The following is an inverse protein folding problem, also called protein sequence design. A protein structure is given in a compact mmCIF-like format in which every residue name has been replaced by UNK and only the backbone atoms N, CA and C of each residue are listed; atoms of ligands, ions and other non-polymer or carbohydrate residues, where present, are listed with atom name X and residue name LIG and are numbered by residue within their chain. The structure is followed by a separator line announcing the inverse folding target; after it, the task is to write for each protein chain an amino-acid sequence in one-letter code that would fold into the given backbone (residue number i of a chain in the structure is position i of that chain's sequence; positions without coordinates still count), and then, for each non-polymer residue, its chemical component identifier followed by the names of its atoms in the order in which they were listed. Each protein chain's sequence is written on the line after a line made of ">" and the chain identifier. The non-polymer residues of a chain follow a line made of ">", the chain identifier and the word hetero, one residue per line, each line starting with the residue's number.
data_IF_183197037745
#
_entry.id   IF_183197037745
#
_cell.length_a   1.000
_cell.length_b   1.000
_cell.length_c   1.000
_cell.angle_alpha   90.00
_cell.angle_beta   90.00
_cell.angle_gamma   90.00
#
_symmetry.space_group_name_H-M   'P 1'
#
loop_
_entity.id
_entity.type
_entity.pdbx_description
1 polymer ?
#
# COMPACT_ATOMS: atom_id res chain seq x y z
N UNK A 1 -24.80 -11.97 36.38
CA UNK A 1 -23.48 -12.95 35.92
C UNK A 1 -23.37 -12.79 34.31
N UNK A 2 -23.29 -11.40 34.21
CA UNK A 2 -23.19 -11.05 32.60
C UNK A 2 -22.16 -10.65 31.76
N UNK A 3 -21.32 -10.18 32.20
CA UNK A 3 -20.07 -8.91 32.03
C UNK A 3 -18.81 -10.42 31.41
N UNK A 4 -19.19 -11.51 31.74
CA UNK A 4 -17.92 -12.20 31.46
C UNK A 4 -17.79 -12.33 29.65
N UNK A 5 -18.89 -12.79 29.16
CA UNK A 5 -18.99 -13.13 27.88
C UNK A 5 -18.91 -12.15 26.64
N UNK A 6 -19.47 -10.64 27.11
CA UNK A 6 -19.01 -9.87 26.37
C UNK A 6 -17.31 -9.33 26.27
N UNK A 7 -16.94 -9.39 27.40
CA UNK A 7 -15.30 -8.91 27.58
C UNK A 7 -14.83 -9.48 26.74
N UNK A 8 -15.10 -11.07 26.86
CA UNK A 8 -14.31 -12.02 25.97
C UNK A 8 -14.15 -11.67 24.49
N UNK A 9 -15.34 -11.71 24.17
CA UNK A 9 -15.40 -11.42 22.84
C UNK A 9 -15.49 -9.56 21.92
N UNK A 10 -15.22 -9.24 23.02
CA UNK A 10 -14.42 -7.27 22.57
C UNK A 10 -12.90 -7.70 22.37
N UNK A 11 -12.39 -8.73 23.09
CA UNK A 11 -11.18 -8.74 22.83
C UNK A 11 -10.84 -9.36 21.42
N UNK A 12 -11.50 -10.49 21.38
CA UNK A 12 -11.03 -11.40 20.40
C UNK A 12 -11.52 -10.41 19.10
N UNK A 13 -12.69 -9.93 19.04
CA UNK A 13 -12.85 -8.45 18.30
C UNK A 13 -11.49 -7.52 17.48
N UNK A 14 -10.93 -7.25 18.90
CA UNK A 14 -10.08 -6.36 19.02
C UNK A 14 -8.48 -6.87 18.46
N UNK A 15 -8.57 -8.30 18.83
CA UNK A 15 -7.37 -8.83 18.28
C UNK A 15 -7.24 -8.51 16.87
N UNK A 16 -8.13 -9.38 16.76
CA UNK A 16 -8.80 -9.98 14.97
C UNK A 16 -8.23 -9.12 14.10
N UNK A 17 -9.07 -7.26 14.83
CA UNK A 17 -8.72 -5.86 13.94
C UNK A 17 -6.80 -5.85 13.91
N UNK A 18 -6.25 -6.21 14.51
CA UNK A 18 -5.31 -5.70 14.86
C UNK A 18 -4.17 -7.05 14.05
N UNK A 19 -4.42 -8.02 14.38
CA UNK A 19 -3.95 -9.03 13.33
C UNK A 19 -4.26 -8.50 11.58
N UNK A 20 -5.70 -8.66 11.25
CA UNK A 20 -5.66 -7.69 9.95
C UNK A 20 -4.69 -6.91 9.55
N UNK A 21 -4.90 -6.07 10.58
CA UNK A 21 -3.81 -4.52 9.95
C UNK A 21 -2.58 -5.04 10.18
N UNK A 22 -1.98 -5.83 10.51
CA UNK A 22 -0.44 -6.44 10.58
C UNK A 22 -0.11 -7.36 9.18
N UNK A 23 -1.36 -7.90 8.72
CA UNK A 23 -1.01 -8.67 7.68
C UNK A 23 -0.48 -7.51 6.35
N UNK A 24 -1.87 -6.47 6.94
CA UNK A 24 -1.36 -5.07 5.98
C UNK A 24 -0.60 -4.45 5.92
N UNK A 25 0.09 -4.15 7.21
CA UNK A 25 1.11 -3.10 7.34
C UNK A 25 2.27 -3.81 6.58
N UNK A 26 2.36 -5.04 6.94
CA UNK A 26 3.87 -6.28 6.40
C UNK A 26 3.62 -5.83 4.65
N UNK A 27 2.74 -5.97 4.11
CA UNK A 27 2.94 -5.47 2.06
C UNK A 27 3.23 -4.28 2.30
N UNK A 28 2.45 -3.14 2.82
CA UNK A 28 3.41 -1.52 3.19
C UNK A 28 4.62 -1.69 3.53
N UNK A 29 5.22 -2.71 4.17
CA UNK A 29 6.89 -2.41 4.46
C UNK A 29 7.26 -3.36 3.74
N UNK A 30 6.91 -3.71 2.47
CA UNK A 30 7.47 -4.55 1.63
C UNK A 30 7.28 -3.89 0.65
N UNK A 31 6.81 -2.41 0.25
CA UNK A 31 6.68 -1.65 -0.70
C UNK A 31 8.05 -0.80 -1.02
N UNK A 32 8.49 -0.74 -2.23
CA UNK A 32 9.56 0.00 -2.44
C UNK A 32 10.31 1.28 -2.22
N UNK A 33 8.67 2.17 -2.44
CA UNK A 33 8.94 3.36 -1.28
C UNK A 33 8.46 3.23 0.15
N UNK A 34 8.97 2.26 0.52
CA UNK A 34 8.86 2.19 2.54
C UNK A 34 10.21 2.23 2.60
N UNK A 35 11.05 3.12 2.47
CA UNK A 35 11.87 3.75 2.71
C UNK A 35 12.38 4.90 3.34
N UNK A 36 13.52 5.37 3.45
CA UNK A 36 13.66 7.29 4.05
C UNK A 36 12.77 8.43 3.09
N UNK A 37 12.95 7.58 1.79
CA UNK A 37 12.63 9.13 1.06
C UNK A 37 10.82 8.94 1.49
N UNK A 38 10.10 8.07 1.46
CA UNK A 38 8.81 8.48 2.04
C UNK A 38 8.41 9.15 3.28
N UNK A 39 9.77 8.86 4.17
CA UNK A 39 9.41 9.74 5.55
C UNK A 39 9.62 11.35 4.65
N UNK A 40 11.02 11.55 3.95
CA UNK A 40 11.21 12.90 3.61
C UNK A 40 9.43 13.58 2.64
N UNK A 41 8.97 12.63 2.04
CA UNK A 41 7.99 13.08 1.19
C UNK A 41 6.71 13.12 2.35
N UNK A 42 6.86 12.76 3.06
CA UNK A 42 5.34 13.09 4.35
C UNK A 42 5.92 14.11 4.85
N UNK A 43 6.78 14.60 5.77
CA UNK A 43 7.36 16.18 5.86
C UNK A 43 7.37 17.09 5.05
N UNK A 44 7.10 16.78 3.70
CA UNK A 44 6.59 17.33 2.87
C UNK A 44 8.17 18.96 2.49
N UNK A 45 9.28 17.52 2.62
CA UNK A 45 10.49 18.39 2.33
C UNK A 45 10.52 19.16 1.03
N UNK A 46 11.12 20.20 0.69
CA UNK A 46 11.59 21.14 -0.72
C UNK A 46 12.80 21.59 -0.64
N UNK A 47 13.49 21.85 -1.20
CA UNK A 47 14.70 22.15 -1.72
C UNK A 47 14.18 23.64 -2.25
N UNK A 48 14.65 24.55 -1.71
CA UNK A 48 14.83 26.30 -2.14
C UNK A 48 16.53 26.70 -2.83
N UNK A 49 16.45 26.71 -3.74
CA UNK A 49 17.71 27.44 -4.08
C UNK A 49 17.72 29.07 -4.46
N UNK A 50 18.18 29.88 -3.98
CA UNK A 50 18.38 31.06 -4.56
C UNK A 50 19.04 31.36 -6.15
N UNK A 51 18.51 32.09 -7.15
CA UNK A 51 19.04 31.88 -8.75
C UNK A 51 19.83 33.21 -8.76
N UNK A 52 20.73 33.34 -9.76
CA UNK A 52 21.97 34.25 -10.18
C UNK A 52 20.60 35.96 -10.66
N UNK A 53 19.38 35.32 -11.15
CA UNK A 53 18.82 36.68 -11.63
C UNK A 53 18.14 36.88 -10.30
N UNK A 54 17.77 36.34 -9.09
CA UNK A 54 16.99 37.07 -8.07
C UNK A 54 15.80 36.02 -7.69
N UNK A 55 15.28 35.73 -8.67
CA UNK A 55 14.39 34.17 -8.90
C UNK A 55 14.71 33.00 -7.68
N UNK A 56 13.61 32.21 -7.05
CA UNK A 56 13.67 31.03 -6.13
C UNK A 56 13.42 29.84 -6.90
N UNK A 57 14.22 29.32 -6.41
CA UNK A 57 14.09 27.76 -7.54
C UNK A 57 13.75 26.52 -6.43
N UNK A 58 12.10 26.11 -6.10
CA UNK A 58 12.00 25.62 -5.48
C UNK A 58 11.19 24.12 -5.56
N UNK A 59 12.20 23.02 -5.54
CA UNK A 59 12.46 21.99 -5.88
C UNK A 59 11.41 20.74 -4.93
N UNK A 60 10.61 19.75 -5.36
CA UNK A 60 10.10 18.82 -4.91
C UNK A 60 10.37 17.64 -5.53
N UNK A 61 10.79 16.89 -4.93
CA UNK A 61 11.07 15.41 -5.45
C UNK A 61 10.21 14.21 -5.29
N UNK A 62 9.30 13.87 -5.68
CA UNK A 62 8.02 12.34 -6.26
C UNK A 62 8.41 11.54 -7.03
N UNK A 63 8.39 10.73 -6.21
CA UNK A 63 8.52 8.98 -7.08
C UNK A 63 7.58 9.07 -8.40
N UNK A 64 7.80 7.76 -9.14
CA UNK A 64 7.45 7.98 -10.21
C UNK A 64 5.56 7.32 -9.99
N UNK A 65 4.70 7.78 -11.12
CA UNK A 65 3.30 7.78 -10.87
C UNK A 65 3.04 6.05 -10.30
N UNK A 66 3.24 5.63 -11.06
CA UNK A 66 3.20 3.99 -11.01
C UNK A 66 3.42 3.48 -9.19
N UNK A 67 4.50 3.94 -9.16
CA UNK A 67 5.15 3.47 -7.55
C UNK A 67 4.44 4.36 -6.17
N UNK A 68 3.43 5.61 -6.92
CA UNK A 68 2.59 5.97 -5.67
C UNK A 68 1.33 5.54 -5.90
N UNK A 69 0.80 5.06 -6.96
CA UNK A 69 -0.56 4.00 -7.32
C UNK A 69 -0.39 2.90 -6.95
N UNK A 70 0.13 2.28 -6.34
CA UNK A 70 0.87 1.13 -6.09
C UNK A 70 0.78 1.29 -4.54
N UNK A 71 1.28 1.97 -4.04
CA UNK A 71 1.40 2.29 -2.35
C UNK A 71 -0.06 2.89 -2.45
N UNK A 72 -0.94 3.98 -2.70
CA UNK A 72 -2.02 4.34 -2.55
C UNK A 72 -3.09 2.87 -2.63
N UNK A 73 -2.93 2.16 -3.39
CA UNK A 73 -3.81 0.97 -3.64
C UNK A 73 -3.39 -0.08 -2.28
N UNK A 74 -1.99 -0.26 -1.87
CA UNK A 74 -1.63 -0.93 -0.86
C UNK A 74 -2.11 0.01 0.88
N UNK A 75 -1.86 1.59 0.89
CA UNK A 75 -2.96 1.90 1.95
C UNK A 75 -4.32 2.13 2.48
N UNK A 76 -5.20 2.29 1.25
CA UNK A 76 -6.54 2.14 0.89
C UNK A 76 -7.11 1.93 1.97
N UNK A 77 -6.82 0.34 2.20
CA UNK A 77 -8.17 -0.32 3.53
C UNK A 77 -8.00 0.47 4.94
N UNK A 78 -7.10 1.56 5.04
CA UNK A 78 -6.85 1.87 6.40
C UNK A 78 -7.77 3.70 6.34
N UNK A 79 -7.94 3.51 4.96
CA UNK A 79 -8.65 4.71 4.89
C UNK A 79 -10.09 4.53 4.89
N UNK A 80 -10.60 3.72 4.44
CA UNK A 80 -11.75 3.78 4.21
C UNK A 80 -12.66 3.22 5.29
N UNK A 81 -13.74 4.02 6.01
CA UNK A 81 -14.08 3.62 6.95
C UNK A 81 -15.01 2.35 6.99
N UNK A 82 -15.20 2.16 6.07
CA UNK A 82 -16.09 0.69 5.59
C UNK A 82 -15.22 -0.40 5.94
N UNK A 83 -13.94 -0.38 5.46
CA UNK A 83 -12.94 -1.45 5.65
C UNK A 83 -12.62 -1.80 7.35
N UNK A 84 -12.70 -2.98 7.86
CA UNK A 84 -12.44 -3.95 9.04
C UNK A 84 -11.02 -3.03 9.97
N UNK A 85 -10.46 -2.98 8.50
CA UNK A 85 -8.98 -1.98 8.92
C UNK A 85 -8.69 -0.71 8.75
N UNK A 86 -9.81 0.16 8.82
CA UNK A 86 -9.79 1.34 8.93
C UNK A 86 -8.76 1.34 9.89
N UNK A 87 -8.32 2.31 9.80
CA UNK A 87 -7.33 3.08 10.88
C UNK A 87 -7.73 3.70 12.10
N UNK A 88 -8.89 4.40 12.36
CA UNK A 88 -8.99 4.62 13.49
C UNK A 88 -9.90 3.33 14.15
N UNK A 89 -10.46 2.28 13.63
CA UNK A 89 -10.71 1.62 14.12
C UNK A 89 -9.68 0.30 14.87
N UNK A 90 -8.52 -0.05 14.46
CA UNK A 90 -7.43 -0.25 14.45
C UNK A 90 -6.48 -0.01 16.13
N UNK A 91 -6.40 1.65 16.16
CA UNK A 91 -6.09 2.73 16.99
C UNK A 91 -7.14 2.05 18.13
N UNK A 92 -8.28 2.25 17.80
CA UNK A 92 -9.48 1.32 18.90
C UNK A 92 -9.19 0.33 19.30
N UNK A 93 -9.12 -0.99 18.73
CA UNK A 93 -8.76 -1.81 19.28
C UNK A 93 -7.52 -1.81 20.23
N UNK A 94 -6.43 -1.10 19.10
CA UNK A 94 -4.96 -1.18 20.28
C UNK A 94 -5.44 -0.56 21.71
N UNK A 95 -5.73 0.35 21.46
CA UNK A 95 -6.27 1.32 22.73
C UNK A 95 -6.83 0.41 24.08
N UNK A 96 -7.73 -0.38 23.26
CA UNK A 96 -8.43 -1.52 24.23
C UNK A 96 -7.38 -2.70 25.09
N UNK A 97 -6.76 -3.07 24.05
CA UNK A 97 -5.80 -3.96 24.53
C UNK A 97 -4.92 -3.48 25.20
N UNK A 98 -4.18 -2.11 25.42
CA UNK A 98 -3.33 -1.45 25.99
C UNK A 98 -4.04 -0.89 27.41
N UNK A 99 -5.15 -0.73 27.71
CA UNK A 99 -5.80 0.19 28.73
C UNK A 99 -5.34 0.06 29.72
N UNK A 100 -4.62 -1.24 30.16
CA UNK A 100 -4.40 -1.02 31.39
C UNK A 100 -2.67 -0.80 31.67
N UNK A 101 -2.39 0.20 30.56
CA UNK A 101 -1.07 0.43 30.29
C UNK A 101 -0.70 1.91 30.02
N UNK A 102 -1.35 2.77 30.76
CA UNK A 102 -1.00 4.39 30.88
C UNK A 102 -0.03 5.09 29.82
N UNK A 103 1.55 4.16 29.99
CA UNK A 103 1.93 4.48 29.00
C UNK A 103 2.11 4.16 27.41
N UNK A 104 1.44 2.96 27.40
CA UNK A 104 1.10 2.71 25.76
C UNK A 104 -0.30 3.21 25.33
N UNK A 105 -1.04 3.52 26.25
CA UNK A 105 -2.23 4.34 26.36
C UNK A 105 -1.47 5.95 25.42
N UNK A 106 -0.84 6.61 25.99
CA UNK A 106 -0.75 7.83 25.66
C UNK A 106 -0.18 7.75 24.11
N UNK A 107 0.52 6.69 23.59
CA UNK A 107 1.23 6.38 22.64
C UNK A 107 0.33 5.98 21.77
N UNK A 108 -1.08 5.23 21.84
CA UNK A 108 -1.83 5.47 21.26
C UNK A 108 -2.90 6.63 20.85
N UNK A 109 -2.80 7.80 22.02
CA UNK A 109 -2.99 8.79 21.72
C UNK A 109 -2.66 10.07 20.96
N UNK A 110 -1.25 9.52 20.92
CA UNK A 110 -0.17 10.25 19.85
C UNK A 110 -0.94 9.33 18.28
N UNK A 111 -1.06 8.56 18.07
CA UNK A 111 -1.38 8.26 17.08
C UNK A 111 -2.85 8.73 16.32
N UNK A 112 -3.25 8.57 17.30
CA UNK A 112 -5.05 8.71 17.13
C UNK A 112 -4.95 10.34 16.71
N UNK A 113 -4.08 11.22 17.34
CA UNK A 113 -4.09 12.60 16.87
C UNK A 113 -3.43 12.68 15.79
N UNK A 114 -2.47 11.97 15.14
CA UNK A 114 -1.68 12.10 13.89
C UNK A 114 -2.65 12.02 12.71
N UNK A 115 -3.66 10.83 13.02
CA UNK A 115 -4.77 9.97 12.12
C UNK A 115 -5.76 11.54 11.66
N UNK A 116 -6.17 12.18 13.03
CA UNK A 116 -6.88 13.09 12.65
C UNK A 116 -6.43 14.06 12.26
N UNK A 117 -5.39 14.37 12.04
CA UNK A 117 -4.70 16.05 11.32
C UNK A 117 -4.54 15.02 9.70
N UNK A 118 -4.94 13.94 9.17
CA UNK A 118 -4.60 13.59 8.21
C UNK A 118 -5.87 12.81 7.15
N UNK A 119 -6.77 12.83 8.24
CA UNK A 119 -8.18 11.98 7.57
C UNK A 119 -8.61 12.32 6.68
N UNK A 120 -8.34 12.08 5.54
CA UNK A 120 -8.93 13.30 4.46
C UNK A 120 -10.15 13.43 4.27
N UNK A 121 -11.52 12.20 5.44
CA UNK A 121 -12.97 12.23 4.86
C UNK A 121 -12.85 13.99 5.15
N UNK A 122 -12.54 14.59 6.12
CA UNK A 122 -12.85 16.12 6.92
C UNK A 122 -12.85 17.33 5.79
N UNK A 123 -12.27 16.66 4.65
CA UNK A 123 -11.59 17.92 3.69
C UNK A 123 -11.09 18.90 4.13
N UNK A 124 -10.22 19.18 5.38
CA UNK A 124 -10.06 20.14 6.06
C UNK A 124 -8.63 19.97 5.17
N UNK A 125 -8.22 21.94 5.09
CA UNK A 125 -6.86 21.70 5.08
C UNK A 125 -5.58 21.02 5.78
N UNK A 126 -4.72 20.14 4.88
CA UNK A 126 -4.07 18.86 5.86
C UNK A 126 -2.67 19.80 5.67
N UNK A 127 -2.69 20.76 4.92
CA UNK A 127 -0.85 21.68 4.59
C UNK A 127 -1.46 23.09 4.03
N UNK A 128 -1.73 22.68 2.82
CA UNK A 128 -1.80 24.09 1.84
C UNK A 128 -3.31 23.94 1.02
N UNK A 129 -3.15 24.97 0.49
CA UNK A 129 -4.52 25.92 -0.11
C UNK A 129 -3.88 26.07 -1.67
N UNK A 130 -4.28 25.64 -2.83
CA UNK A 130 -4.03 25.95 -4.11
C UNK A 130 -5.15 26.84 -5.23
N UNK A 131 -4.64 28.17 -5.52
CA UNK A 131 -5.50 28.93 -6.02
C UNK A 131 -4.89 29.00 -7.63
N UNK A 132 -5.91 28.63 -8.39
CA UNK A 132 -5.61 29.32 -10.02
C UNK A 132 -6.02 30.07 -10.61
N UNK A 133 -6.10 31.01 -10.95
CA UNK A 133 -6.64 31.85 -11.78
C UNK A 133 -6.26 32.06 -13.22
N UNK A 134 -7.19 32.36 -13.62
CA UNK A 134 -7.01 32.30 -15.24
C UNK A 134 -7.51 33.72 -15.60
N UNK A 135 -6.19 34.50 -15.84
CA UNK A 135 -6.57 35.72 -16.15
C UNK A 135 -7.04 36.10 -17.37
N UNK A 136 -7.30 35.29 -18.19
CA UNK A 136 -7.75 35.46 -19.86
C UNK A 136 -9.22 35.24 -19.85
N UNK A 137 -9.45 34.40 -19.12
CA UNK A 137 -11.35 34.14 -19.07
C UNK A 137 -11.86 34.57 -17.97
N UNK A 138 -11.36 35.18 -16.67
CA UNK A 138 -11.45 35.79 -15.32
C UNK A 138 -12.26 35.07 -14.40
N UNK A 139 -11.75 33.76 -14.47
CA UNK A 139 -12.41 32.41 -13.62
C UNK A 139 -11.03 32.00 -12.45
N UNK A 140 -11.38 31.99 -11.40
CA UNK A 140 -10.88 31.13 -9.99
C UNK A 140 -10.96 29.93 -9.84
N UNK A 141 -10.17 28.99 -9.74
CA UNK A 141 -10.33 27.80 -8.82
C UNK A 141 -9.37 27.54 -7.67
N UNK A 142 -10.20 27.33 -6.25
CA UNK A 142 -9.23 27.47 -4.99
C UNK A 142 -9.93 25.69 -4.52
N UNK A 143 -8.84 24.83 -4.37
CA UNK A 143 -9.22 23.43 -3.56
C UNK A 143 -7.81 23.52 -2.62
N UNK A 144 -8.23 22.54 -1.42
CA UNK A 144 -7.46 22.15 -0.60
C UNK A 144 -6.43 21.04 -0.97
N UNK A 145 -5.14 21.01 -0.32
CA UNK A 145 -4.19 19.59 -0.94
C UNK A 145 -5.36 18.55 -0.23
N UNK A 146 -5.98 18.23 0.84
CA UNK A 146 -6.93 16.98 0.87
C UNK A 146 -8.15 17.22 -0.24
N UNK A 147 -8.11 17.98 -0.82
CA UNK A 147 -9.58 17.51 -2.00
C UNK A 147 -8.66 17.43 -3.47
N UNK A 148 -7.84 17.84 -3.31
CA UNK A 148 -7.23 17.46 -4.62
C UNK A 148 -6.36 16.20 -4.60
N UNK A 149 -5.88 15.83 -3.01
CA UNK A 149 -5.31 13.99 -2.96
C UNK A 149 -6.47 13.29 -3.37
N UNK A 150 -7.91 13.64 -2.87
CA UNK A 150 -9.33 13.27 -3.09
C UNK A 150 -9.09 12.41 -4.39
N UNK A 151 -9.26 13.88 -5.54
CA UNK A 151 -9.73 13.87 -6.59
C UNK A 151 -8.72 12.73 -7.31
N UNK A 152 -7.01 13.00 -6.85
CA UNK A 152 -6.75 11.74 -7.76
C UNK A 152 -6.97 10.57 -7.57
N UNK A 153 -6.86 10.18 -5.92
CA UNK A 153 -6.81 8.46 -5.27
C UNK A 153 -7.92 8.04 -5.82
N UNK A 154 -9.24 8.79 -5.92
CA UNK A 154 -10.54 8.10 -6.44
C UNK A 154 -11.31 8.81 -7.83
N UNK A 155 -10.72 10.01 -8.40
CA UNK A 155 -11.27 10.72 -9.08
C UNK A 155 -10.70 9.88 -10.30
N UNK A 156 -9.36 10.31 -10.61
CA UNK A 156 -8.17 10.03 -11.77
C UNK A 156 -7.57 8.61 -11.75
N UNK A 157 -7.30 7.66 -9.90
CA UNK A 157 -7.09 6.07 -10.48
C UNK A 157 -7.99 5.35 -9.99
N UNK A 158 -8.74 5.47 -9.44
CA UNK A 158 -9.67 4.13 -8.76
C UNK A 158 -10.91 4.05 -9.20
N UNK A 159 -11.83 5.03 -9.26
CA UNK A 159 -13.13 4.96 -9.14
C UNK A 159 -13.76 5.63 -10.75
N UNK A 160 -12.85 6.33 -11.22
CA UNK A 160 -13.76 7.55 -12.02
C UNK A 160 -14.36 8.27 -11.96
N UNK A 161 -14.38 8.65 -10.49
CA UNK A 161 -15.41 9.59 -10.01
C UNK A 161 -15.28 10.74 -10.37
N UNK A 162 -16.49 11.39 -11.18
CA UNK A 162 -16.40 12.44 -12.07
C UNK A 162 -17.14 13.53 -10.74
N UNK A 163 -17.66 12.61 -10.16
CA UNK A 163 -17.65 14.08 -8.95
C UNK A 163 -17.14 14.73 -7.94
N UNK A 164 -15.53 13.76 -7.53
CA UNK A 164 -14.28 13.81 -7.28
C UNK A 164 -13.51 14.40 -8.11
N UNK A 165 -13.36 14.33 -9.60
CA UNK A 165 -12.60 15.47 -10.65
C UNK A 165 -13.01 16.18 -10.80
N UNK A 166 -14.47 16.36 -10.49
CA UNK A 166 -14.88 17.85 -10.31
C UNK A 166 -14.54 18.73 -9.65
N UNK A 167 -14.56 18.36 -8.36
CA UNK A 167 -14.07 19.21 -6.83
C UNK A 167 -12.54 19.69 -7.07
N UNK A 168 -11.66 19.48 -8.24
CA UNK A 168 -10.68 19.37 -8.11
C UNK A 168 -10.87 20.86 -8.66
N UNK A 169 -11.98 21.23 -9.88
CA UNK A 169 -11.85 22.69 -10.72
C UNK A 169 -11.05 22.20 -11.73
N UNK A 170 -10.26 23.53 -11.92
CA UNK A 170 -9.35 23.36 -13.44
C UNK A 170 -7.84 23.49 -12.79
N UNK A 171 -8.05 22.39 -11.67
CA UNK A 171 -6.95 22.52 -11.21
C UNK A 171 -5.77 21.28 -11.88
N UNK A 172 -4.44 20.52 -12.55
CA UNK A 172 -4.06 20.31 -13.02
C UNK A 172 -3.85 19.09 -12.58
N UNK A 173 -3.29 17.97 -13.66
CA UNK A 173 -3.45 16.19 -13.00
C UNK A 173 -1.99 16.46 -12.11
N UNK A 174 -1.06 17.47 -12.47
CA UNK A 174 -0.11 17.69 -11.36
C UNK A 174 -0.11 17.66 -10.27
N UNK A 175 -0.84 18.80 -9.86
CA UNK A 175 -0.95 19.29 -8.91
C UNK A 175 -1.62 18.60 -7.47
N UNK A 176 -3.00 17.90 -8.23
CA UNK A 176 -3.33 16.57 -7.81
C UNK A 176 -3.08 15.86 -7.21
N UNK A 177 -1.98 14.73 -7.97
CA UNK A 177 -1.12 13.84 -8.04
C UNK A 177 0.11 14.50 -6.80
N UNK A 178 0.51 15.58 -6.34
CA UNK A 178 1.73 16.18 -5.78
C UNK A 178 1.15 15.93 -3.96
N UNK A 179 -0.56 16.41 -4.25
CA UNK A 179 -1.03 16.63 -2.75
C UNK A 179 -1.89 15.33 -2.13
N UNK A 180 -2.17 14.51 -3.60
CA UNK A 180 -2.26 12.55 -3.41
C UNK A 180 -0.78 12.40 -2.55
N UNK A 181 0.20 12.17 -3.48
CA UNK A 181 2.12 11.99 -2.96
C UNK A 181 1.86 12.22 -1.71
N UNK A 182 1.77 13.35 -1.17
CA UNK A 182 2.09 14.20 -0.02
C UNK A 182 0.88 13.40 0.88
N UNK A 183 -0.44 13.39 1.03
CA UNK A 183 -0.85 12.48 1.69
C UNK A 183 -1.19 10.81 1.69
N UNK A 184 -0.81 10.40 0.76
CA UNK A 184 -0.86 9.08 0.93
C UNK A 184 1.09 8.62 1.43
N UNK A 185 1.58 9.40 1.50
CA UNK A 185 2.91 9.33 2.06
C UNK A 185 2.52 9.40 3.87
N UNK A 186 1.81 10.64 4.39
CA UNK A 186 1.51 10.53 5.61
C UNK A 186 0.81 9.41 6.16
N UNK A 187 -0.04 9.21 5.76
CA UNK A 187 -1.07 7.29 6.25
C UNK A 187 0.43 6.30 5.67
N UNK A 188 0.84 6.24 4.82
CA UNK A 188 1.83 5.24 4.90
C UNK A 188 2.58 5.03 5.95
N UNK A 189 3.24 6.03 6.47
CA UNK A 189 4.42 6.38 7.39
C UNK A 189 3.21 6.35 8.79
N UNK A 190 2.19 6.79 9.36
CA UNK A 190 1.83 6.58 10.40
C UNK A 190 1.15 5.33 10.45
N UNK A 191 0.73 4.52 9.46
CA UNK A 191 0.71 3.06 9.48
C UNK A 191 2.19 1.90 9.61
N UNK A 192 2.90 2.43 9.08
CA UNK A 192 4.24 1.66 9.19
C UNK A 192 4.65 2.02 11.33
N UNK A 193 4.48 3.60 11.11
CA UNK A 193 5.13 3.82 13.22
C UNK A 193 3.72 2.99 13.62
N UNK A 194 2.61 2.70 13.53
CA UNK A 194 1.48 2.20 14.20
C UNK A 194 2.00 0.38 13.97
N UNK A 195 2.23 -0.11 12.82
CA UNK A 195 3.00 -1.76 13.20
C UNK A 195 4.11 -1.71 13.37
N UNK A 196 5.02 -0.43 13.92
CA UNK A 196 6.28 -0.67 14.68
C UNK A 196 6.06 -0.93 16.00
N UNK A 197 5.21 -0.14 16.21
CA UNK A 197 4.33 0.11 18.02
C UNK A 197 3.58 -1.25 18.09
N UNK A 198 3.05 -2.09 17.00
CA UNK A 198 2.73 -3.28 17.62
C UNK A 198 3.68 -4.69 17.96
N UNK A 199 4.74 -4.42 16.80
CA UNK A 199 5.62 -4.98 17.06
C UNK A 199 6.37 -4.94 18.21
N UNK A 200 6.82 -3.74 18.88
CA UNK A 200 6.84 -3.38 20.11
C UNK A 200 6.35 -3.78 21.24
N UNK A 201 5.16 -3.66 21.14
CA UNK A 201 3.78 -4.47 21.98
C UNK A 201 3.70 -5.96 22.33
N UNK A 202 4.07 -7.17 20.83
CA UNK A 202 4.10 -7.93 21.25
C UNK A 202 5.23 -8.64 21.50
N UNK A 203 6.55 -8.00 21.36
CA UNK A 203 8.05 -7.86 21.68
C UNK A 203 7.92 -7.89 23.54
N UNK A 204 7.04 -6.85 23.93
CA UNK A 204 7.31 -6.97 25.09
C UNK A 204 6.50 -8.09 26.06
N UNK A 205 5.23 -8.66 25.02
CA UNK A 205 4.36 -9.66 25.43
C UNK A 205 2.97 -8.97 26.01
N UNK A 206 2.66 -7.66 25.95
CA UNK A 206 1.62 -6.97 25.88
C UNK A 206 0.55 -7.38 24.91
N UNK A 207 0.52 -7.91 23.90
CA UNK A 207 -0.42 -8.03 23.24
C UNK A 207 -0.17 -9.86 22.54
N UNK A 208 -0.70 -10.33 22.54
CA UNK A 208 -0.74 -12.01 22.28
C UNK A 208 -1.14 -11.89 20.87
N UNK A 209 -0.81 -12.15 19.76
CA UNK A 209 -0.97 -12.14 18.22
C UNK A 209 -0.82 -13.50 17.88
N UNK A 210 -1.64 -14.36 16.80
CA UNK A 210 -0.97 -15.63 16.25
C UNK A 210 -0.11 -15.51 15.37
N UNK A 211 1.28 -16.26 15.45
CA UNK A 211 2.65 -15.99 14.89
C UNK A 211 2.62 -16.53 13.59
N UNK A 212 1.14 -17.20 12.95
CA UNK A 212 1.11 -17.01 11.90
C UNK A 212 1.10 -15.74 10.97
N UNK A 213 0.24 -14.62 11.50
CA UNK A 213 0.66 -13.34 10.57
C UNK A 213 1.45 -12.72 10.68
N UNK A 214 2.25 -13.04 10.87
CA UNK A 214 4.21 -12.66 10.67
C UNK A 214 4.21 -13.51 10.16
N UNK A 215 4.32 -14.88 10.03
CA UNK A 215 4.91 -15.54 8.90
C UNK A 215 4.69 -15.70 7.79
N UNK A 216 3.19 -15.34 6.98
CA UNK A 216 2.66 -15.72 5.99
C UNK A 216 3.53 -14.95 5.13
N UNK A 217 3.55 -15.70 3.99
CA UNK A 217 4.63 -14.74 2.93
C UNK A 217 2.52 -13.47 2.23
N UNK A 218 3.35 -12.26 2.26
CA UNK A 218 2.46 -11.22 1.89
C UNK A 218 3.05 -10.65 0.53
N UNK A 219 3.70 -10.37 -0.20
CA UNK A 219 4.12 -10.40 -1.28
C UNK A 219 5.05 -11.35 -1.88
N UNK A 220 5.13 -11.44 -3.38
CA UNK A 220 5.70 -12.44 -4.20
C UNK A 220 6.77 -12.15 -3.99
N UNK A 221 7.67 -13.22 -3.56
CA UNK A 221 9.14 -12.97 -3.68
C UNK A 221 10.04 -13.28 -5.36
N UNK A 222 9.09 -14.26 -6.01
CA UNK A 222 9.53 -14.72 -7.35
C UNK A 222 8.50 -15.36 -7.74
N UNK A 223 8.63 -13.80 -9.12
CA UNK A 223 7.60 -13.91 -9.78
C UNK A 223 7.19 -14.85 -10.74
N UNK A 224 8.92 -15.37 -11.41
CA UNK A 224 8.73 -15.79 -11.93
C UNK A 224 8.89 -17.94 -11.65
N UNK A 225 8.25 -18.48 -12.18
CA UNK A 225 8.19 -19.79 -11.89
C UNK A 225 9.44 -20.60 -12.09
N UNK A 226 10.31 -21.64 -11.93
CA UNK A 226 11.28 -22.46 -12.01
C UNK A 226 10.66 -23.88 -12.10
N UNK A 227 9.92 -24.86 -12.68
CA UNK A 227 9.53 -26.05 -12.65
C UNK A 227 10.28 -26.48 -13.16
N UNK A 228 10.79 -27.64 -13.20
CA UNK A 228 11.15 -29.07 -13.64
C UNK A 228 9.67 -29.96 -13.94
N UNK A 229 9.80 -29.88 -14.73
CA UNK A 229 8.03 -30.88 -15.31
C UNK A 229 8.64 -31.74 -16.57
N UNK A 230 7.68 -32.83 -16.84
CA UNK A 230 8.26 -33.79 -17.84
C UNK A 230 6.74 -32.94 -18.52
N UNK A 231 6.88 -32.40 -19.94
CA UNK A 231 5.62 -31.98 -20.68
C UNK A 231 5.67 -33.47 -21.59
N UNK A 232 4.15 -33.43 -21.85
CA UNK A 232 3.81 -34.59 -22.68
C UNK A 232 2.67 -33.90 -23.60
N UNK A 233 2.56 -34.16 -24.87
CA UNK A 233 1.92 -33.81 -25.85
C UNK A 233 0.84 -34.64 -26.46
N UNK A 234 -0.54 -34.83 -27.24
CA UNK A 234 -0.78 -35.87 -28.47
C UNK A 234 -1.58 -35.06 -28.77
N UNK A 235 -2.08 -35.43 -29.77
CA UNK A 235 -3.15 -34.84 -30.96
C UNK A 235 -4.18 -34.30 -30.31
N UNK A 236 -5.06 -33.25 -30.75
CA UNK A 236 -5.90 -32.72 -30.48
C UNK A 236 -7.35 -34.14 -30.46
N UNK A 237 -7.82 -33.79 -29.89
CA UNK A 237 -8.91 -35.12 -30.02
C UNK A 237 -8.41 -36.45 -29.28
N UNK A 238 -7.52 -36.21 -28.52
CA UNK A 238 -6.76 -37.80 -27.90
C UNK A 238 -7.30 -37.01 -26.35
N UNK A 239 -7.86 -38.20 -25.57
CA UNK A 239 -8.57 -38.83 -24.32
C UNK A 239 -7.61 -38.21 -23.60
N UNK A 240 -7.61 -37.04 -22.50
CA UNK A 240 -6.72 -36.69 -21.25
C UNK A 240 -6.68 -37.81 -20.30
N UNK A 241 -5.91 -38.14 -20.06
CA UNK A 241 -5.74 -39.12 -18.85
C UNK A 241 -5.87 -38.82 -17.63
N UNK A 242 -7.16 -39.54 -16.56
CA UNK A 242 -6.84 -39.07 -15.27
C UNK A 242 -5.00 -38.38 -14.65
N UNK A 243 -5.73 -37.81 -13.57
CA UNK A 243 -4.26 -37.28 -12.40
C UNK A 243 -3.93 -38.93 -12.22
N UNK A 244 -2.71 -38.48 -12.66
CA UNK A 244 -2.00 -40.29 -11.82
C UNK A 244 -1.94 -41.20 -12.75
N UNK A 245 -2.86 -41.51 -13.76
CA UNK A 245 -2.95 -42.64 -14.36
C UNK A 245 -1.82 -42.04 -15.82
N UNK A 246 -1.00 -43.20 -15.92
CA UNK A 246 -0.31 -43.26 -17.06
C UNK A 246 -0.78 -42.63 -18.50
N UNK A 247 -0.03 -42.17 -18.92
CA UNK A 247 -0.15 -41.64 -20.45
C UNK A 247 -0.19 -42.67 -21.14
N UNK A 248 -1.64 -42.42 -22.03
CA UNK A 248 -2.50 -43.76 -22.98
C UNK A 248 -1.59 -43.41 -24.51
N UNK A 249 -1.87 -44.41 -25.15
CA UNK A 249 -2.14 -44.12 -26.74
C UNK A 249 -1.72 -42.47 -27.03
N UNK A 250 -1.11 -42.75 -28.12
CA UNK A 250 -1.09 -40.83 -28.57
C UNK A 250 -0.56 -39.94 -27.83
N UNK A 251 -0.45 -40.00 -26.78
CA UNK A 251 0.85 -38.86 -25.65
C UNK A 251 2.74 -39.54 -26.07
N UNK A 252 3.14 -38.33 -26.24
CA UNK A 252 4.28 -38.13 -26.71
C UNK A 252 5.03 -37.40 -25.33
N UNK A 253 6.51 -37.88 -24.54
CA UNK A 253 6.64 -36.76 -23.68
C UNK A 253 7.48 -35.95 -25.09
N UNK A 254 7.44 -34.39 -24.59
CA UNK A 254 8.54 -33.80 -25.27
C UNK A 254 9.68 -33.82 -24.78
N UNK A 255 10.95 -33.86 -24.94
CA UNK A 255 12.86 -34.34 -24.85
C UNK A 255 13.04 -33.27 -25.57
N UNK A 256 13.76 -31.95 -24.69
CA UNK A 256 14.72 -31.57 -25.61
C UNK A 256 16.10 -32.36 -26.17
N UNK A 257 16.00 -32.96 -27.26
CA UNK A 257 17.38 -33.13 -27.48
C UNK A 257 18.59 -32.33 -27.40
N UNK A 258 19.78 -31.90 -26.49
CA UNK A 258 20.58 -31.32 -26.49
C UNK A 258 21.27 -31.12 -27.94
N UNK A 259 21.35 -29.80 -28.23
CA UNK A 259 21.80 -29.86 -29.87
C UNK A 259 23.16 -29.85 -29.70
N UNK A 260 24.14 -30.48 -31.17
CA UNK A 260 25.14 -30.77 -30.92
C UNK A 260 25.98 -29.78 -30.87
N UNK A 261 26.99 -29.20 -29.61
CA UNK A 261 27.82 -28.69 -29.88
C UNK A 261 28.41 -27.95 -31.23
N UNK A 262 28.88 -27.30 -31.32
CA UNK A 262 29.27 -26.73 -33.44
C UNK A 262 30.76 -27.52 -33.10
N UNK A 263 31.44 -28.14 -32.15
CA UNK A 263 32.99 -27.88 -32.25
C UNK A 263 33.84 -29.94 -32.38
N UNK A 264 32.49 -30.15 -33.03
CA UNK A 264 32.68 -31.18 -33.25
C UNK A 264 33.14 -31.77 -34.76
N UNK A 265 33.12 -30.81 -35.93
CA UNK A 265 33.53 -31.10 -37.19
C UNK A 265 35.26 -30.64 -37.06
N UNK A 266 36.16 -31.38 -37.38
CA UNK A 266 36.93 -31.44 -38.33
C UNK A 266 38.57 -31.82 -37.22
N UNK A 267 38.63 -33.38 -37.06
CA UNK A 267 39.95 -33.84 -37.13
C UNK A 267 40.05 -34.94 -37.65
N UNK A 268 40.69 -34.99 -38.83
CA UNK A 268 40.89 -35.56 -40.29
C UNK A 268 41.44 -34.51 -41.08
N UNK A 269 42.94 -34.32 -41.24
CA UNK A 269 43.92 -35.22 -41.85
C UNK A 269 45.51 -34.18 -41.21
#
# INVERSE_FOLDING_TARGET
>A
MTKSNDASSVNDRSVAVVEAFVIRARRVAAHSLASEALRDLSRGLFTVTPEPDGLTRIQTKFPPEEQMESLAARVRPVILDRDPIYLQKVLNALSYLVRQRPDYMAVCQQLKDRWREIDPRDGQLAGYLVQHVDTSEGTSSTASDSVLALAWLYGDVVHADTERQASAGSISIDERYRSAAHLVSRIAVLLLDTFGFIMYLRKEGVVELRDSVFKQPVVVKEPNRNELGRLWMAPVGTDVPDVGAPFGAGWSQVVHEPNPSPDDEGSTS
#
